data_IF_835260608988
#
_entry.id   IF_835260608988
#
_cell.length_a   1.000
_cell.length_b   1.000
_cell.length_c   1.000
_cell.angle_alpha   90.00
_cell.angle_beta   90.00
_cell.angle_gamma   90.00
#
_symmetry.space_group_name_H-M   'P 1'
#
loop_
_entity.id
_entity.type
_entity.pdbx_description
1 polymer ?
#
# COMPACT_ATOMS: atom_id res chain seq x y z
N UNK A 1 23.06 51.02 -3.36
CA UNK A 1 23.23 49.85 -4.46
C UNK A 1 23.07 48.36 -3.60
N UNK A 2 22.68 48.75 -2.45
CA UNK A 2 22.34 47.52 -1.79
C UNK A 2 20.72 46.97 -1.69
N UNK A 3 19.90 47.33 -2.02
CA UNK A 3 18.40 47.69 -2.33
C UNK A 3 18.53 46.75 -3.17
N UNK A 4 19.25 47.25 -4.73
CA UNK A 4 18.88 46.67 -5.75
C UNK A 4 19.70 45.40 -6.16
N UNK A 5 20.82 45.48 -5.18
CA UNK A 5 21.71 43.56 -4.61
C UNK A 5 20.63 42.86 -4.32
N UNK A 6 19.98 43.10 -3.62
CA UNK A 6 18.86 42.42 -2.10
C UNK A 6 17.62 41.98 -3.38
N UNK A 7 16.90 42.29 -4.35
CA UNK A 7 16.21 42.77 -4.82
C UNK A 7 16.74 41.36 -6.54
N UNK A 8 17.59 41.32 -6.42
CA UNK A 8 18.37 40.89 -7.69
C UNK A 8 18.80 38.91 -6.69
N UNK A 9 19.70 39.11 -5.53
CA UNK A 9 20.26 38.05 -5.13
C UNK A 9 19.58 37.31 -3.82
N UNK A 10 18.12 38.39 -3.22
CA UNK A 10 17.37 37.84 -2.07
C UNK A 10 16.89 36.69 -2.43
N UNK A 11 16.04 36.92 -3.58
CA UNK A 11 14.71 35.71 -4.17
C UNK A 11 15.90 34.49 -4.28
N UNK A 12 16.99 34.63 -4.90
CA UNK A 12 17.91 33.18 -4.72
C UNK A 12 18.33 32.51 -3.61
N UNK A 13 18.11 33.46 -2.55
CA UNK A 13 18.95 33.42 -1.31
C UNK A 13 17.87 32.58 -0.30
N UNK A 14 16.53 33.29 -0.23
CA UNK A 14 15.38 32.57 0.14
C UNK A 14 14.91 31.25 -0.62
N UNK A 15 15.21 31.11 -1.96
CA UNK A 15 14.98 29.97 -2.64
C UNK A 15 15.81 29.13 -1.94
N UNK A 16 16.62 28.72 -2.27
CA UNK A 16 17.93 28.23 -1.59
C UNK A 16 18.14 27.57 0.28
N UNK A 17 17.14 28.95 1.15
CA UNK A 17 16.99 28.55 2.59
C UNK A 17 15.31 27.71 2.88
N UNK A 18 14.56 27.93 1.36
CA UNK A 18 13.14 26.93 1.83
C UNK A 18 13.99 25.63 1.05
N UNK A 19 14.68 25.27 0.03
CA UNK A 19 15.19 24.05 -0.13
C UNK A 19 15.46 23.45 0.92
N UNK A 20 16.91 24.08 1.38
CA UNK A 20 17.28 23.58 2.76
C UNK A 20 16.28 23.29 3.61
N UNK A 21 15.54 24.27 4.10
CA UNK A 21 14.29 23.70 5.25
C UNK A 21 13.80 22.51 4.53
N UNK A 22 12.93 22.54 3.66
CA UNK A 22 12.66 21.25 3.26
C UNK A 22 13.16 19.85 3.32
N UNK A 23 14.51 19.64 2.58
CA UNK A 23 15.21 18.57 3.05
C UNK A 23 15.44 18.19 4.27
N UNK A 24 15.92 19.61 5.12
CA UNK A 24 16.08 18.75 6.73
C UNK A 24 15.04 19.11 7.39
N UNK A 25 13.96 19.08 6.83
CA UNK A 25 12.60 18.87 7.73
C UNK A 25 11.70 18.17 7.19
N UNK A 26 12.33 17.74 6.01
CA UNK A 26 11.34 16.42 5.09
C UNK A 26 11.24 15.42 6.45
N UNK A 27 10.02 15.11 6.99
CA UNK A 27 9.65 13.61 7.96
C UNK A 27 10.09 12.38 7.49
N UNK A 28 11.33 11.93 8.04
CA UNK A 28 11.82 10.75 7.20
C UNK A 28 11.34 9.35 8.03
N UNK A 29 10.35 9.48 9.09
CA UNK A 29 9.82 8.24 10.18
C UNK A 29 8.76 8.32 9.29
N UNK A 30 8.21 7.25 8.86
CA UNK A 30 6.91 6.82 9.49
C UNK A 30 6.18 6.62 9.90
N UNK A 31 5.10 7.96 10.03
CA UNK A 31 4.02 7.52 11.42
C UNK A 31 3.26 6.27 11.04
N UNK A 32 2.90 5.90 12.28
CA UNK A 32 1.59 4.49 12.59
C UNK A 32 0.40 5.02 13.21
N UNK A 33 -0.78 4.71 12.44
CA UNK A 33 -1.91 5.21 13.35
C UNK A 33 -2.83 3.77 13.46
N UNK A 34 -2.81 3.02 14.48
CA UNK A 34 -3.48 1.74 14.34
C UNK A 34 -4.88 1.85 14.53
N UNK A 35 -5.68 2.86 14.77
CA UNK A 35 -7.10 2.95 13.94
C UNK A 35 -6.97 3.32 12.40
N UNK A 36 -6.27 4.02 11.64
CA UNK A 36 -6.27 3.58 10.28
C UNK A 36 -6.13 2.85 9.91
N UNK A 37 -4.87 2.27 10.32
CA UNK A 37 -4.43 0.91 9.94
C UNK A 37 -5.41 -0.21 9.50
N UNK A 38 -6.10 -0.44 10.95
CA UNK A 38 -7.20 -1.20 11.10
C UNK A 38 -8.50 -0.93 10.06
N UNK A 39 -8.61 0.56 9.69
CA UNK A 39 -9.47 0.93 8.85
C UNK A 39 -9.37 0.31 7.37
N UNK A 40 -8.33 0.55 6.88
CA UNK A 40 -7.19 0.08 5.43
C UNK A 40 -7.33 -1.48 5.46
N UNK A 41 -7.33 -2.24 6.81
CA UNK A 41 -6.69 -3.29 6.13
C UNK A 41 -7.94 -4.61 6.11
N UNK A 42 -9.47 -3.76 6.00
CA UNK A 42 -10.94 -4.32 6.04
C UNK A 42 -11.51 -3.44 4.95
N UNK A 43 -10.71 -2.38 4.81
CA UNK A 43 -11.47 -1.44 3.65
C UNK A 43 -11.99 -2.28 2.72
N UNK A 44 -11.18 -2.83 1.85
CA UNK A 44 -11.62 -3.99 0.70
C UNK A 44 -11.87 -2.82 -0.69
N UNK A 45 -11.09 -1.95 -0.61
CA UNK A 45 -11.45 -0.74 -1.39
C UNK A 45 -10.28 -0.78 -2.61
N UNK A 46 -10.72 -0.25 -3.66
CA UNK A 46 -9.27 -0.21 -4.93
C UNK A 46 -7.77 0.35 -4.31
N UNK A 47 -8.19 1.74 -3.49
CA UNK A 47 -7.44 2.13 -3.14
C UNK A 47 -6.28 1.30 -1.99
N UNK A 48 -7.09 0.73 -1.25
CA UNK A 48 -6.53 -0.15 -0.38
C UNK A 48 -5.76 -1.30 -0.75
N UNK A 49 -5.56 -1.66 -2.28
CA UNK A 49 -4.91 -2.91 -2.47
C UNK A 49 -4.23 -2.30 -3.51
N UNK A 50 -4.09 -0.86 -4.36
CA UNK A 50 -3.65 -0.24 -5.53
C UNK A 50 -2.53 0.84 -4.85
N UNK A 51 -2.58 1.44 -3.94
CA UNK A 51 -1.58 2.32 -3.35
C UNK A 51 -1.04 2.16 -2.25
N UNK A 52 0.77 2.20 -2.64
CA UNK A 52 1.36 2.12 -1.71
C UNK A 52 0.94 2.32 -0.34
N UNK A 53 1.15 3.65 0.53
CA UNK A 53 0.84 4.33 1.40
C UNK A 53 0.13 3.65 2.46
N UNK A 54 -1.20 2.94 2.55
CA UNK A 54 -1.90 2.61 3.67
C UNK A 54 -1.39 1.09 3.69
N UNK A 55 -1.06 0.36 2.59
CA UNK A 55 -0.77 -0.93 2.71
C UNK A 55 0.58 -1.38 3.91
N UNK A 56 1.43 -0.58 3.02
CA UNK A 56 2.93 -0.55 3.81
C UNK A 56 3.09 -0.16 5.31
N UNK A 57 2.42 1.13 5.36
CA UNK A 57 1.88 1.41 6.85
C UNK A 57 0.98 0.31 7.68
N UNK A 58 0.33 -0.27 6.93
CA UNK A 58 0.16 -0.88 7.95
C UNK A 58 0.89 -2.72 8.36
N UNK A 59 1.75 -3.01 7.42
CA UNK A 59 2.74 -4.08 7.06
C UNK A 59 3.85 -3.94 7.85
N UNK A 60 4.31 -2.44 7.83
CA UNK A 60 5.21 -2.00 8.59
C UNK A 60 5.21 -1.97 9.87
N UNK A 61 4.43 -1.60 10.46
CA UNK A 61 3.86 -1.30 12.64
C UNK A 61 4.62 -2.43 13.12
N UNK A 62 5.53 -1.91 13.82
CA UNK A 62 5.78 -2.64 14.97
C UNK A 62 5.07 -3.04 15.83
N UNK A 63 3.76 -2.61 16.69
CA UNK A 63 3.39 -2.64 16.94
C UNK A 63 2.49 -3.88 17.22
N UNK A 64 1.66 -3.78 15.62
CA UNK A 64 0.43 -4.70 15.26
C UNK A 64 1.21 -5.21 14.43
N UNK A 65 1.08 -6.76 14.26
CA UNK A 65 1.11 -7.71 13.45
C UNK A 65 0.21 -7.81 12.50
N UNK A 66 0.07 -7.07 10.91
CA UNK A 66 -0.25 -7.15 9.79
C UNK A 66 -0.12 -8.21 9.11
N UNK A 67 -0.91 -8.97 8.37
CA UNK A 67 -0.66 -10.54 7.70
C UNK A 67 -1.41 -10.06 6.25
N UNK A 68 -0.20 -10.04 5.13
CA UNK A 68 -0.88 -9.67 4.40
C UNK A 68 -1.81 -11.06 3.61
N UNK A 69 -2.78 -10.88 2.99
CA UNK A 69 -4.26 -12.04 2.81
C UNK A 69 -4.32 -11.41 1.49
N UNK A 70 -3.65 -12.12 0.26
CA UNK A 70 -3.75 -12.17 -1.25
C UNK A 70 -4.89 -12.46 -1.91
N UNK A 71 -5.72 -12.01 -2.52
CA UNK A 71 -6.81 -12.59 -3.61
C UNK A 71 -7.94 -11.94 -4.22
N UNK A 72 -9.26 -12.28 -4.38
CA UNK A 72 -9.73 -11.39 -5.29
C UNK A 72 -10.94 -10.64 -4.81
N UNK A 73 -12.08 -11.47 -5.11
CA UNK A 73 -13.62 -11.17 -4.32
C UNK A 73 -13.90 -11.52 -3.33
N UNK A 74 -13.15 -12.48 -2.30
CA UNK A 74 -13.04 -13.67 -1.53
C UNK A 74 -13.44 -12.87 -0.20
N UNK A 75 -12.58 -11.79 -0.12
CA UNK A 75 -12.48 -10.93 0.64
C UNK A 75 -13.65 -9.59 0.93
N UNK A 76 -14.46 -9.29 0.02
CA UNK A 76 -15.40 -8.48 0.12
C UNK A 76 -16.69 -9.09 0.35
N UNK A 77 -16.92 -9.92 0.98
CA UNK A 77 -18.31 -10.93 1.44
C UNK A 77 -18.04 -10.97 3.09
N UNK A 78 -18.68 -10.20 4.14
CA UNK A 78 -18.29 -10.25 5.49
C UNK A 78 -19.44 -11.07 6.11
N UNK A 79 -18.83 -12.39 6.76
CA UNK A 79 -19.83 -12.87 8.16
C UNK A 79 -19.24 -12.99 9.26
N UNK A 80 -19.81 -13.86 10.14
CA UNK A 80 -19.34 -14.42 11.35
C UNK A 80 -17.93 -14.93 11.59
N UNK A 81 -17.70 -15.40 10.34
CA UNK A 81 -16.20 -16.68 10.55
C UNK A 81 -15.54 -15.99 9.60
N UNK A 82 -15.77 -15.04 9.26
CA UNK A 82 -15.11 -14.67 8.52
C UNK A 82 -13.26 -13.86 8.70
N UNK A 83 -12.15 -14.60 8.49
CA UNK A 83 -10.90 -14.17 9.07
C UNK A 83 -10.73 -12.86 9.87
N UNK A 84 -11.00 -11.65 9.14
CA UNK A 84 -10.87 -10.43 10.18
C UNK A 84 -11.97 -10.26 11.32
N UNK A 85 -13.31 -10.97 10.97
CA UNK A 85 -13.54 -10.58 12.22
C UNK A 85 -13.59 -11.61 13.18
N UNK A 86 -13.51 -12.94 12.83
CA UNK A 86 -12.71 -13.79 13.64
C UNK A 86 -11.02 -13.35 14.66
N UNK A 87 -10.26 -12.87 13.92
CA UNK A 87 -8.76 -12.20 14.45
C UNK A 87 -9.11 -10.58 15.20
N UNK A 88 -10.42 -10.08 14.69
CA UNK A 88 -10.76 -8.84 16.13
C UNK A 88 -11.53 -9.29 17.25
N UNK A 89 -12.23 -10.22 17.20
CA UNK A 89 -13.21 -10.49 18.08
C UNK A 89 -12.70 -11.58 19.13
N UNK A 90 -11.72 -12.34 18.98
CA UNK A 90 -10.73 -12.70 19.30
C UNK A 90 -9.43 -12.39 20.30
N UNK A 91 -9.34 -11.16 19.71
CA UNK A 91 -8.22 -10.61 20.19
C UNK A 91 -7.09 -11.51 19.69
N UNK A 92 -6.30 -11.81 18.54
CA UNK A 92 -5.48 -12.88 17.87
C UNK A 92 -3.87 -11.93 17.92
N UNK A 93 -3.05 -12.52 17.83
CA UNK A 93 -1.95 -11.93 17.84
C UNK A 93 -1.34 -11.34 16.57
N UNK A 94 -2.31 -11.85 15.10
CA UNK A 94 -2.36 -11.18 14.05
C UNK A 94 -3.81 -10.25 14.06
N UNK A 95 -3.56 -9.37 12.27
CA UNK A 95 -4.78 -8.78 11.93
C UNK A 95 -4.51 -8.96 10.47
N UNK A 96 -5.60 -9.82 9.38
CA UNK A 96 -5.58 -9.80 8.26
C UNK A 96 -5.30 -8.16 7.76
N UNK A 97 -4.76 -8.14 6.64
CA UNK A 97 -4.19 -7.03 5.29
C UNK A 97 -4.89 -7.47 4.08
N UNK A 98 -6.45 -7.48 4.09
CA UNK A 98 -7.34 -7.90 2.55
C UNK A 98 -6.63 -7.26 1.42
N UNK A 99 -5.91 -8.01 0.54
CA UNK A 99 -5.68 -7.51 -0.04
C UNK A 99 -6.15 -8.42 -1.68
N UNK A 100 -7.25 -7.83 -2.51
CA UNK A 100 -8.12 -8.41 -3.30
C UNK A 100 -9.43 -7.46 -3.66
N UNK A 101 -9.64 -7.76 -4.75
CA UNK A 101 -10.48 -7.13 -5.77
C UNK A 101 -11.15 -8.10 -6.73
N UNK A 102 -12.50 -7.70 -7.12
CA UNK A 102 -12.97 -8.58 -8.47
C UNK A 102 -12.11 -8.61 -9.57
N UNK A 103 -12.13 -9.66 -9.88
CA UNK A 103 -11.03 -9.75 -11.34
C UNK A 103 -9.44 -9.53 -11.27
N UNK A 104 -8.88 -9.33 -9.79
CA UNK A 104 -7.93 -9.47 -9.25
C UNK A 104 -7.31 -10.68 -9.10
N UNK A 105 -6.20 -11.07 -10.15
CA UNK A 105 -5.80 -12.51 -10.45
C UNK A 105 -4.13 -12.25 -10.06
N UNK A 106 -3.35 -13.05 -10.73
CA UNK A 106 -1.55 -13.37 -9.92
C UNK A 106 -1.21 -12.14 -10.55
N UNK A 107 -1.17 -11.53 -11.80
CA UNK A 107 -0.59 -10.69 -12.16
C UNK A 107 -0.17 -9.20 -11.43
N UNK A 108 -2.00 -8.89 -10.95
CA UNK A 108 -2.16 -7.74 -10.50
C UNK A 108 -1.33 -8.01 -9.04
N UNK A 109 -1.23 -8.98 -8.32
CA UNK A 109 -0.95 -9.59 -7.33
C UNK A 109 0.67 -9.40 -7.15
N UNK A 110 1.16 -9.21 -8.32
CA UNK A 110 2.55 -9.53 -8.91
C UNK A 110 3.06 -7.90 -8.93
N UNK A 111 2.53 -7.11 -8.98
CA UNK A 111 2.43 -5.90 -9.48
C UNK A 111 2.28 -4.95 -8.18
N UNK A 112 1.24 -4.87 -7.66
CA UNK A 112 1.14 -4.68 -6.15
C UNK A 112 1.89 -5.02 -4.76
N UNK A 113 2.77 -6.15 -4.98
CA UNK A 113 3.74 -6.52 -4.37
C UNK A 113 5.23 -5.84 -4.47
N UNK A 114 5.59 -5.22 -6.05
CA UNK A 114 6.64 -4.67 -5.86
C UNK A 114 6.86 -3.11 -5.09
N UNK A 115 5.57 -2.76 -4.57
CA UNK A 115 5.71 -1.13 -3.70
C UNK A 115 5.92 -1.51 -2.23
N UNK A 116 5.57 -2.82 -1.69
CA UNK A 116 5.64 -3.50 -0.16
C UNK A 116 7.01 -4.92 -0.21
N UNK A 117 7.83 -5.16 -1.32
CA UNK A 117 8.66 -5.65 -0.89
C UNK A 117 9.78 -5.96 0.42
N UNK A 118 10.40 -4.63 1.44
CA UNK A 118 10.33 -5.18 2.38
C UNK A 118 9.74 -5.67 3.48
N UNK A 119 8.53 -5.20 3.34
CA UNK A 119 7.41 -5.71 4.51
C UNK A 119 7.08 -7.01 3.69
N UNK A 120 7.04 -7.73 3.43
CA UNK A 120 7.38 -9.08 2.72
C UNK A 120 8.06 -10.09 2.80
N UNK A 121 9.54 -9.45 2.90
CA UNK A 121 10.92 -10.05 3.15
C UNK A 121 10.74 -11.08 4.69
N UNK A 122 10.86 -12.10 4.56
CA UNK A 122 10.80 -13.31 5.61
C UNK A 122 9.60 -13.19 6.46
N UNK A 123 8.37 -12.82 5.75
CA UNK A 123 6.86 -13.20 6.46
C UNK A 123 6.39 -13.85 5.54
N UNK A 124 5.05 -14.51 6.64
CA UNK A 124 3.94 -15.35 6.51
C UNK A 124 2.95 -14.07 5.72
N UNK A 125 2.26 -14.82 4.90
CA UNK A 125 1.55 -14.57 4.01
C UNK A 125 0.12 -15.36 4.00
N UNK A 126 -1.17 -15.19 3.70
CA UNK A 126 -2.16 -15.58 2.62
C UNK A 126 -2.03 -15.22 1.20
N UNK A 127 -2.41 -16.64 0.21
CA UNK A 127 -2.68 -15.98 -0.82
C UNK A 127 -3.40 -17.73 -1.53
N UNK A 128 -4.79 -16.57 -1.82
CA UNK A 128 -5.77 -17.70 -2.73
C UNK A 128 -5.26 -17.78 -3.93
N UNK A 129 -5.41 -19.17 -4.17
CA UNK A 129 -5.64 -19.75 -5.68
C UNK A 129 -6.87 -20.34 -5.54
N UNK A 130 -7.25 -19.30 -7.16
CA UNK A 130 -8.66 -19.70 -7.42
C UNK A 130 -8.60 -20.79 -9.07
N UNK A 131 -9.11 -21.65 -9.14
CA UNK A 131 -8.62 -22.54 -10.09
C UNK A 131 -9.46 -21.76 -11.22
N UNK A 132 -10.40 -20.91 -10.94
CA UNK A 132 -11.36 -19.98 -11.84
C UNK A 132 -10.59 -19.02 -13.02
N UNK A 133 -9.58 -18.43 -12.21
CA UNK A 133 -8.56 -17.53 -12.58
C UNK A 133 -7.64 -18.16 -13.98
N UNK A 134 -7.66 -19.65 -13.94
CA UNK A 134 -7.00 -19.75 -15.16
C UNK A 134 -7.84 -20.49 -16.23
N UNK A 135 -8.45 -19.21 -16.68
CA UNK A 135 -9.55 -19.62 -18.01
C UNK A 135 -8.30 -19.87 -19.47
N UNK A 136 -8.55 -20.06 -20.24
CA UNK A 136 -7.97 -19.63 -21.38
C UNK A 136 -7.58 -18.90 -21.89
N UNK A 137 -7.93 -17.60 -21.61
CA UNK A 137 -7.80 -16.07 -22.53
C UNK A 137 -6.99 -15.85 -20.58
N UNK A 138 -6.98 -16.17 -19.72
CA UNK A 138 -6.38 -15.61 -18.36
C UNK A 138 -7.39 -14.18 -17.78
N UNK A 139 -6.77 -13.61 -16.99
CA UNK A 139 -7.24 -12.16 -16.32
C UNK A 139 -8.01 -11.70 -17.02
N UNK A 140 -9.02 -10.81 -16.65
CA UNK A 140 -9.86 -9.74 -17.22
C UNK A 140 -8.84 -8.52 -17.49
N UNK A 141 -8.57 -7.78 -19.08
CA UNK A 141 -7.69 -6.96 -18.81
C UNK A 141 -8.32 -5.40 -18.63
N UNK A 142 -9.75 -5.35 -18.53
CA UNK A 142 -10.71 -4.18 -17.70
C UNK A 142 -10.17 -4.27 -16.47
N UNK A 143 -10.37 -5.60 -15.20
CA UNK A 143 -10.16 -5.17 -14.21
C UNK A 143 -8.62 -5.00 -13.90
N UNK A 144 -7.78 -5.34 -14.68
CA UNK A 144 -6.52 -5.05 -14.39
C UNK A 144 -6.23 -3.71 -14.35
N UNK A 145 -6.52 -3.23 -15.03
CA UNK A 145 -6.57 -1.62 -15.76
C UNK A 145 -6.73 -0.50 -14.49
N UNK A 146 -7.90 -0.90 -13.69
CA UNK A 146 -8.56 -0.71 -12.28
C UNK A 146 -7.03 -0.63 -11.05
N UNK A 147 -6.33 -1.44 -10.74
CA UNK A 147 -5.60 -1.89 -9.52
C UNK A 147 -4.28 -1.59 -9.85
N UNK A 148 -3.83 -1.36 -11.08
CA UNK A 148 -2.58 -0.59 -11.60
C UNK A 148 -2.33 0.73 -11.80
N UNK A 149 -1.23 1.29 -11.25
CA UNK A 149 -0.71 2.90 -10.90
C UNK A 149 0.66 2.72 -11.83
N UNK A 150 0.85 4.09 -12.20
CA UNK A 150 2.41 4.35 -12.06
C UNK A 150 3.72 4.14 -11.12
N UNK A 151 2.81 4.58 -9.94
CA UNK A 151 3.74 3.56 -8.75
C UNK A 151 4.18 2.00 -8.65
N UNK A 152 3.65 1.39 -9.06
CA UNK A 152 3.69 -0.21 -9.67
C UNK A 152 4.72 -0.28 -10.76
N UNK A 153 4.27 0.35 -11.71
CA UNK A 153 5.27 0.53 -12.81
C UNK A 153 6.52 0.70 -12.37
N UNK A 154 6.83 1.81 -11.79
CA UNK A 154 8.55 2.37 -12.06
C UNK A 154 8.82 1.53 -10.48
N UNK A 155 7.81 0.85 -9.37
CA UNK A 155 8.34 -0.31 -8.74
C UNK A 155 9.24 -1.36 -9.26
N UNK A 156 8.30 -2.01 -10.41
CA UNK A 156 8.66 -2.97 -11.16
C UNK A 156 10.01 -2.80 -11.86
N UNK A 157 10.23 -1.73 -12.79
CA UNK A 157 11.31 -1.15 -13.02
C UNK A 157 12.69 -0.58 -12.36
N UNK A 158 12.48 -0.59 -10.92
CA UNK A 158 13.42 -0.64 -10.34
C UNK A 158 14.14 -1.47 -9.60
N UNK A 159 13.66 -2.82 -9.39
CA UNK A 159 13.83 -3.64 -8.56
C UNK A 159 14.27 -4.83 -9.42
#
# INVERSE_FOLDING_TARGET
MLKRLWMIFGPVLIAGLLVFLLIFFYPTEMHHNLGAEKRSAVATTIDSFKERSQKVRALSDPNVRFVPFFGSSEWLRFDGAHPAVLAEKYNRSYRPYLLGQGGAASLNQYFGMQQMLPQLENKQVVYVISPQWFSKNGYDPAAFQQYFNGDQLTSFLKH
#
